data_IF_412183445929
#
_entry.id   IF_412183445929
#
_cell.length_a   1.000
_cell.length_b   1.000
_cell.length_c   1.000
_cell.angle_alpha   90.00
_cell.angle_beta   90.00
_cell.angle_gamma   90.00
#
_symmetry.space_group_name_H-M   'P 1'
#
loop_
_entity.id
_entity.type
_entity.pdbx_description
1 polymer ?
#
# COMPACT_ATOMS: atom_id res chain seq x y z
N UNK A 1 8.74 -16.70 6.66
CA UNK A 1 8.76 -15.68 6.99
C UNK A 1 6.86 -15.19 6.46
N UNK A 2 5.67 -14.45 6.91
CA UNK A 2 4.78 -13.50 6.42
C UNK A 2 6.08 -12.40 6.45
N UNK A 3 5.51 -11.75 5.21
CA UNK A 3 6.04 -9.93 5.23
C UNK A 3 4.35 -9.99 4.59
N UNK A 4 3.74 -8.78 5.61
CA UNK A 4 2.53 -7.63 5.49
C UNK A 4 3.68 -6.69 4.37
N UNK A 5 3.48 -6.96 3.21
CA UNK A 5 3.41 -6.20 1.99
C UNK A 5 2.46 -5.03 1.60
N UNK A 6 2.87 -3.89 1.06
CA UNK A 6 1.84 -2.93 1.04
C UNK A 6 1.97 -3.10 -0.56
N UNK A 7 1.10 -4.14 -1.25
CA UNK A 7 0.84 -4.63 -2.42
C UNK A 7 -0.24 -4.30 -3.23
N UNK A 8 -0.06 -3.80 -4.43
CA UNK A 8 -0.71 -2.68 -5.08
C UNK A 8 -1.12 -3.63 -6.59
N UNK A 9 -2.78 -3.66 -6.82
CA UNK A 9 -3.05 -3.88 -7.92
C UNK A 9 -3.69 -3.10 -8.47
N UNK A 10 -3.99 -3.51 -9.87
CA UNK A 10 -5.02 -2.43 -11.27
C UNK A 10 -5.77 -3.53 -11.33
N UNK A 11 -7.19 -3.64 -11.22
CA UNK A 11 -8.36 -4.08 -11.28
C UNK A 11 -8.99 -3.80 -12.33
N UNK A 12 -8.81 -4.64 -13.67
CA UNK A 12 -9.44 -4.31 -15.14
C UNK A 12 -10.86 -3.80 -15.35
N UNK A 13 -11.60 -4.63 -14.65
CA UNK A 13 -12.89 -5.01 -14.72
C UNK A 13 -13.53 -4.12 -13.72
N UNK A 14 -13.97 -3.05 -13.91
CA UNK A 14 -15.04 -1.90 -13.30
C UNK A 14 -14.73 -0.83 -12.56
N UNK A 15 -13.80 0.14 -12.38
CA UNK A 15 -14.04 1.23 -12.29
C UNK A 15 -13.18 2.81 -13.00
N UNK A 16 -13.92 3.38 -13.40
CA UNK A 16 -12.80 4.19 -14.21
C UNK A 16 -11.71 4.81 -13.60
N UNK A 17 -10.28 4.75 -14.38
CA UNK A 17 -9.34 5.47 -14.65
C UNK A 17 -8.60 6.34 -13.66
N UNK A 18 -8.37 5.13 -12.09
CA UNK A 18 -7.70 5.91 -11.29
C UNK A 18 -6.93 4.83 -10.24
N UNK A 19 -5.82 5.20 -11.23
CA UNK A 19 -4.57 3.66 -10.33
C UNK A 19 -4.06 4.23 -9.09
N UNK A 20 -5.01 3.35 -8.17
CA UNK A 20 -4.89 3.30 -6.80
C UNK A 20 -3.92 1.92 -6.45
N UNK A 21 -3.52 2.36 -5.53
CA UNK A 21 -2.21 1.40 -4.70
C UNK A 21 -2.70 0.90 -3.51
N UNK A 22 -3.23 -0.12 -2.98
CA UNK A 22 -4.08 -0.63 -1.53
C UNK A 22 -2.75 -1.93 -0.89
N UNK A 23 -2.90 -1.14 0.10
CA UNK A 23 -2.72 -2.95 1.23
C UNK A 23 -3.14 -4.11 1.00
N UNK A 24 -2.30 -5.00 1.24
CA UNK A 24 -2.33 -6.29 0.72
C UNK A 24 -1.69 -7.50 1.16
N UNK A 25 -1.26 -8.76 0.92
CA UNK A 25 -0.51 -9.37 1.46
C UNK A 25 0.12 -10.25 0.00
N UNK A 26 1.29 -11.05 -0.15
CA UNK A 26 1.34 -12.48 -0.87
C UNK A 26 1.30 -13.50 -0.24
N UNK A 27 0.29 -14.02 -1.17
CA UNK A 27 -0.05 -15.26 -0.93
C UNK A 27 0.34 -16.61 -1.69
N UNK A 28 1.36 -16.37 -2.72
CA UNK A 28 2.35 -17.47 -3.48
C UNK A 28 3.59 -16.75 -3.93
N UNK A 29 4.03 -17.69 -4.80
CA UNK A 29 5.72 -17.67 -4.99
C UNK A 29 5.48 -16.69 -6.54
N UNK A 30 6.75 -15.81 -6.75
CA UNK A 30 6.91 -15.23 -7.68
C UNK A 30 7.01 -16.33 -8.55
N UNK A 31 6.73 -16.04 -9.67
CA UNK A 31 6.68 -16.34 -11.04
C UNK A 31 7.60 -16.00 -12.05
N UNK A 32 8.97 -16.77 -12.10
CA UNK A 32 10.31 -16.03 -12.32
C UNK A 32 10.28 -15.30 -13.94
N UNK A 33 9.13 -16.08 -14.62
CA UNK A 33 9.01 -15.61 -16.50
C UNK A 33 8.50 -14.33 -16.44
N UNK A 34 7.23 -14.40 -15.90
CA UNK A 34 6.39 -13.07 -15.56
C UNK A 34 6.86 -12.24 -15.10
N UNK A 35 7.57 -12.51 -13.92
CA UNK A 35 8.17 -11.07 -13.02
C UNK A 35 6.76 -11.19 -12.03
N UNK A 36 5.50 -11.51 -11.94
CA UNK A 36 4.20 -11.26 -11.66
C UNK A 36 4.43 -12.82 -10.06
N UNK A 37 3.56 -12.29 -9.19
CA UNK A 37 3.25 -13.04 -7.93
C UNK A 37 1.45 -12.73 -7.03
N UNK A 38 0.96 -13.90 -6.90
CA UNK A 38 -0.36 -13.36 -6.38
C UNK A 38 -0.45 -13.05 -5.19
N UNK A 39 -1.23 -12.04 -4.70
CA UNK A 39 -1.80 -11.41 -4.10
C UNK A 39 -2.90 -10.69 -3.21
N UNK A 40 -3.49 -10.83 -1.94
CA UNK A 40 -4.44 -10.45 -1.40
C UNK A 40 -4.90 -9.49 -0.76
N UNK A 41 -5.67 -8.91 -1.67
CA UNK A 41 -6.31 -7.42 -1.17
C UNK A 41 -6.87 -6.93 -0.08
N UNK A 42 -6.48 -6.22 0.95
CA UNK A 42 -7.40 -6.26 2.36
C UNK A 42 -8.60 -5.45 1.92
N UNK A 43 -8.86 -4.93 0.92
CA UNK A 43 -9.70 -4.07 0.81
C UNK A 43 -11.52 -4.08 0.02
N UNK A 44 -10.70 -5.58 -0.48
CA UNK A 44 -12.31 -6.33 -0.96
C UNK A 44 -11.40 -7.55 -1.08
N UNK A 45 -10.56 -8.20 -0.61
CA UNK A 45 -10.14 -9.68 -0.30
C UNK A 45 -9.90 -10.27 -1.55
N UNK A 46 -10.02 -9.75 -2.42
CA UNK A 46 -9.30 -10.57 -4.10
C UNK A 46 -8.42 -10.78 -4.31
N UNK A 47 -7.92 -11.98 -4.73
CA UNK A 47 -6.27 -12.46 -5.18
C UNK A 47 -6.07 -12.19 -6.35
N UNK A 48 -5.05 -10.91 -6.82
CA UNK A 48 -4.46 -11.25 -8.04
C UNK A 48 -3.27 -10.95 -8.31
N UNK A 49 -2.78 -11.34 -9.57
CA UNK A 49 -1.39 -11.73 -9.98
C UNK A 49 -1.34 -10.13 -9.81
N UNK A 50 0.30 -9.73 -9.34
CA UNK A 50 0.91 -8.26 -9.52
C UNK A 50 2.35 -8.02 -10.19
N UNK A 51 2.34 -7.41 -10.67
CA UNK A 51 3.87 -7.69 -11.14
C UNK A 51 4.80 -6.97 -10.05
N UNK A 52 5.98 -7.96 -9.58
CA UNK A 52 6.63 -6.94 -8.69
C UNK A 52 7.33 -6.03 -8.40
N UNK A 53 7.52 -5.06 -9.83
CA UNK A 53 8.27 -3.87 -9.86
C UNK A 53 6.90 -2.75 -9.52
N UNK A 54 5.46 -3.07 -9.53
CA UNK A 54 4.43 -2.62 -8.74
C UNK A 54 4.18 -3.00 -7.75
N UNK A 55 5.26 -3.19 -6.30
CA UNK A 55 5.24 -3.39 -4.83
C UNK A 55 6.18 -2.48 -4.22
N UNK A 56 5.37 -1.86 -3.29
CA UNK A 56 5.69 -1.12 -2.04
C UNK A 56 6.15 -2.19 -0.60
N UNK A 57 7.07 -2.12 -1.06
CA UNK A 57 7.62 -3.20 0.15
C UNK A 57 7.60 -2.40 2.03
N UNK A 58 6.92 -3.21 2.58
CA UNK A 58 6.98 -2.78 4.03
C UNK A 58 6.05 -1.84 4.18
N UNK A 59 5.07 -1.95 5.46
CA UNK A 59 4.21 -1.00 5.60
C UNK A 59 5.07 0.57 6.56
N UNK A 60 6.24 -0.08 6.71
CA UNK A 60 7.52 1.65 7.43
C UNK A 60 7.61 2.05 6.35
N UNK A 61 7.52 2.01 5.18
CA UNK A 61 7.42 2.83 3.88
C UNK A 61 6.62 3.98 3.76
N UNK A 62 5.27 3.91 4.42
CA UNK A 62 3.85 4.43 4.39
C UNK A 62 5.01 5.70 5.14
N UNK A 63 5.64 5.54 6.32
CA UNK A 63 5.46 6.79 7.47
C UNK A 63 6.52 7.79 6.86
N UNK A 64 5.68 8.75 7.63
CA UNK A 64 5.86 10.42 6.39
C UNK A 64 5.22 10.49 5.33
N UNK A 65 4.46 9.23 4.82
CA UNK A 65 3.81 9.67 3.10
C UNK A 65 2.49 10.11 3.40
N UNK A 66 2.07 10.90 2.30
CA UNK A 66 0.80 11.69 2.34
C UNK A 66 0.27 10.11 1.54
N UNK A 67 -1.06 10.03 2.19
CA UNK A 67 -2.12 8.56 1.56
C UNK A 67 -3.32 9.42 1.13
N UNK A 68 -4.11 8.45 0.62
CA UNK A 68 -5.48 8.93 0.20
C UNK A 68 -6.31 7.71 1.08
N UNK A 69 -7.34 8.20 1.67
CA UNK A 69 -8.17 7.47 2.54
C UNK A 69 -9.75 7.56 2.00
N UNK A 70 -10.33 6.35 1.93
CA UNK A 70 -12.02 6.22 2.22
C UNK A 70 -12.73 6.65 3.41
N UNK A 71 -13.69 7.44 4.12
CA UNK A 71 -14.16 7.52 4.87
C UNK A 71 -15.87 8.11 4.79
N UNK A 72 -16.88 7.22 5.19
CA UNK A 72 -18.08 7.71 4.48
C UNK A 72 -18.13 7.75 3.67
N UNK A 73 -17.78 7.37 2.65
CA UNK A 73 -17.53 7.60 1.15
C UNK A 73 -17.01 8.74 0.30
N UNK A 74 -16.28 9.24 1.56
CA UNK A 74 -15.55 10.53 0.60
C UNK A 74 -14.02 10.31 0.89
N UNK A 75 -13.50 10.45 0.22
CA UNK A 75 -11.70 10.73 -0.59
C UNK A 75 -11.32 11.80 0.60
N UNK A 76 -10.28 11.66 1.37
CA UNK A 76 -9.47 12.41 1.73
C UNK A 76 -8.23 11.86 1.83
N UNK A 77 -7.49 13.32 1.92
CA UNK A 77 -5.60 13.04 2.47
C UNK A 77 -5.48 13.44 3.39
N UNK A 78 -3.61 12.57 3.68
CA UNK A 78 -3.01 13.52 4.72
C UNK A 78 -1.76 12.56 5.02
N UNK A 79 -0.98 12.96 6.11
CA UNK A 79 0.39 12.38 6.31
C UNK A 79 0.28 11.49 7.34
N UNK A 80 0.71 10.06 7.13
CA UNK A 80 0.67 8.53 8.32
C UNK A 80 1.85 9.36 9.51
N UNK A 81 1.57 9.06 10.11
CA UNK A 81 2.72 9.82 11.70
C UNK A 81 2.82 8.64 12.39
N UNK A 82 2.44 7.56 11.98
CA UNK A 82 2.13 6.03 13.10
C UNK A 82 1.32 5.21 12.40
N UNK A 83 1.32 4.23 13.35
CA UNK A 83 0.75 2.84 13.55
C UNK A 83 0.48 2.18 14.57
N UNK A 84 -0.64 0.91 14.68
CA UNK A 84 -1.01 0.29 15.54
C UNK A 84 0.09 -0.72 15.94
N UNK A 85 0.49 -1.00 14.82
CA UNK A 85 1.98 -2.53 14.76
C UNK A 85 2.36 -2.64 16.10
N UNK A 86 2.65 -3.66 16.65
CA UNK A 86 3.28 -3.83 17.89
C UNK A 86 4.74 -4.20 17.95
N UNK A 87 5.70 -3.69 18.16
CA UNK A 87 7.24 -3.01 17.90
C UNK A 87 7.88 -4.85 17.63
N UNK A 88 8.37 -4.69 16.08
CA UNK A 88 8.96 -5.72 15.62
C UNK A 88 8.13 -6.79 14.85
N UNK A 89 6.84 -7.13 15.08
CA UNK A 89 6.72 -8.31 14.43
C UNK A 89 5.47 -8.26 14.19
N UNK A 90 4.17 -6.94 14.18
CA UNK A 90 3.10 -7.07 14.02
C UNK A 90 2.48 -6.37 12.59
N UNK A 91 1.21 -6.67 12.03
CA UNK A 91 0.68 -6.43 10.77
C UNK A 91 -0.12 -5.18 11.56
N UNK A 92 -0.17 -3.51 10.81
CA UNK A 92 -0.61 -2.46 11.24
C UNK A 92 -1.82 -2.51 10.63
N UNK A 93 -3.18 -2.60 11.90
CA UNK A 93 -4.67 -2.50 11.67
C UNK A 93 -5.05 -1.13 11.20
N UNK A 94 -4.11 -0.56 12.10
CA UNK A 94 -4.77 1.26 11.88
C UNK A 94 -3.69 2.11 11.98
N UNK A 95 -3.72 3.09 10.39
CA UNK A 95 -2.60 4.25 10.53
C UNK A 95 -2.92 5.58 11.21
N UNK A 96 -2.06 6.09 12.06
CA UNK A 96 -2.52 7.20 12.34
C UNK A 96 -1.92 8.59 10.70
N UNK A 97 -3.06 9.24 10.47
CA UNK A 97 -2.71 10.19 9.80
C UNK A 97 -3.65 11.34 9.91
N UNK A 98 -2.58 12.92 10.15
CA UNK A 98 -2.86 13.57 9.86
C UNK A 98 -3.29 14.36 8.84
N UNK A 99 -4.44 15.45 8.73
CA UNK A 99 -4.81 15.86 7.96
C UNK A 99 -4.62 17.19 7.58
N UNK A 100 -4.58 17.70 6.03
CA UNK A 100 -4.45 19.37 6.07
C UNK A 100 -5.28 20.13 7.13
N UNK A 101 -6.69 19.64 7.93
CA UNK A 101 -6.98 20.92 8.70
C UNK A 101 -6.16 20.07 10.09
N UNK A 102 -4.38 19.63 10.36
CA UNK A 102 -4.18 18.85 11.53
C UNK A 102 -4.70 18.11 12.45
N UNK A 103 -5.89 17.93 12.35
CA UNK A 103 -6.67 16.65 12.55
C UNK A 103 -5.94 15.17 12.68
N UNK A 104 -5.87 14.58 13.81
CA UNK A 104 -5.12 13.35 13.49
C UNK A 104 -6.36 12.11 13.61
N UNK A 105 -6.44 11.34 12.65
CA UNK A 105 -7.29 10.27 12.21
C UNK A 105 -7.02 8.74 12.62
N UNK A 106 -7.92 8.20 13.36
CA UNK A 106 -7.22 6.41 12.99
C UNK A 106 -7.82 5.95 11.56
N UNK A 107 -7.28 5.39 10.91
CA UNK A 107 -7.34 4.86 9.55
C UNK A 107 -6.76 3.81 9.14
N UNK A 108 -8.33 2.55 9.23
CA UNK A 108 -8.34 1.24 8.88
C UNK A 108 -7.48 1.09 7.67
N UNK A 109 -6.51 -0.10 8.00
CA UNK A 109 -6.06 -0.50 6.86
C UNK A 109 -6.60 -0.95 5.41
N UNK A 110 -7.62 -1.35 5.70
CA UNK A 110 -8.93 -1.82 4.47
C UNK A 110 -9.24 -0.23 4.06
N UNK A 111 -8.90 0.36 4.31
CA UNK A 111 -9.59 2.02 3.58
C UNK A 111 -8.44 3.13 3.47
N UNK A 112 -7.30 3.01 3.15
CA UNK A 112 -6.09 3.45 3.01
C UNK A 112 -5.41 2.71 1.54
N UNK A 113 -5.02 4.02 0.98
CA UNK A 113 -4.54 3.95 -0.59
C UNK A 113 -3.62 4.63 -0.88
N UNK A 114 -2.82 4.62 -1.77
CA UNK A 114 -1.99 5.82 -2.74
C UNK A 114 -2.56 5.66 -3.80
N UNK A 115 -3.06 6.94 -4.26
CA UNK A 115 -2.43 7.05 -5.60
C UNK A 115 -1.55 7.29 -6.77
N UNK A 116 -1.65 7.07 -7.87
CA UNK A 116 -0.10 6.82 -8.58
C UNK A 116 0.70 8.08 -8.25
N UNK A 117 0.47 8.94 -8.19
CA UNK A 117 1.54 10.33 -7.42
C UNK A 117 1.75 10.22 -6.16
N UNK A 118 1.01 9.48 -5.39
CA UNK A 118 1.83 9.22 -3.77
C UNK A 118 2.91 8.13 -4.19
N UNK A 119 2.42 6.84 -4.66
CA UNK A 119 3.41 5.78 -4.60
C UNK A 119 4.37 6.34 -5.23
N UNK A 120 4.83 6.97 -6.60
CA UNK A 120 5.57 7.26 -7.12
C UNK A 120 7.04 8.01 -6.74
N UNK A 121 6.87 8.17 -5.80
CA UNK A 121 7.91 8.47 -4.65
C UNK A 121 8.16 7.36 -3.71
N UNK A 122 7.88 6.46 -3.54
CA UNK A 122 7.94 5.20 -3.14
C UNK A 122 8.63 4.63 -4.07
N UNK A 123 8.33 4.63 -5.15
CA UNK A 123 8.73 2.97 -6.19
C UNK A 123 10.13 3.51 -6.76
N UNK A 124 10.59 5.04 -6.39
CA UNK A 124 11.79 5.60 -7.12
C UNK A 124 12.78 5.48 -5.99
N UNK A 125 12.86 5.01 -4.47
CA UNK A 125 13.70 5.00 -3.43
C UNK A 125 14.29 3.46 -3.24
N UNK A 126 14.05 2.69 -4.62
CA UNK A 126 14.49 1.31 -4.17
C UNK A 126 15.94 1.73 -5.30
N UNK A 127 17.11 1.41 -3.59
CA UNK A 127 19.04 1.58 -4.36
C UNK A 127 18.93 1.16 -5.51
N UNK A 128 18.93 1.78 -6.58
CA UNK A 128 19.80 1.17 -7.67
C UNK A 128 21.06 0.32 -6.98
N UNK A 129 21.37 -1.20 -7.40
CA UNK A 129 22.50 -1.65 -7.04
C UNK A 129 23.40 -1.59 -7.97
N UNK A 130 23.91 -0.49 -7.80
CA UNK A 130 25.51 -0.22 -8.42
C UNK A 130 25.87 -1.54 -8.82
N UNK A 131 26.27 -2.00 -9.65
CA UNK A 131 26.56 -3.43 -10.36
C UNK A 131 27.88 -2.81 -10.04
N UNK A 132 29.12 -2.81 -9.36
CA UNK A 132 30.35 -2.72 -9.32
C UNK A 132 30.32 -4.23 -10.15
#
# INVERSE_FOLDING_TARGET
MRYTITILYNNPIKLWNQKKFHPGCIVGKVDKSTRKVPVCFYHNDEEVNVHVDDIIYHHSNLMMVKVSFCQRDRIYTGTVYGNDSPKHHGEPRTFFVRTSKKEMMRVPLRQIFLTKLQARKLLHVRPQKKCK
#
